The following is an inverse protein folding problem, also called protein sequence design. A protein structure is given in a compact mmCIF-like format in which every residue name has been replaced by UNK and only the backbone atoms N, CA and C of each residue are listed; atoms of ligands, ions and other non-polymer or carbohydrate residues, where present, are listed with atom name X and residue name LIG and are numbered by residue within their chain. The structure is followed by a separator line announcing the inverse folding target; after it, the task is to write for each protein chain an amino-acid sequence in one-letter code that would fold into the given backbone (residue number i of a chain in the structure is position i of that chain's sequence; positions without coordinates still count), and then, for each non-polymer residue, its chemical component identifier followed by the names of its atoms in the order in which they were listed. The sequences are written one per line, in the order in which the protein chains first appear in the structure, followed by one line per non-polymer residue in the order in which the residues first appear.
data_IF_689527313449
#
_entry.id   IF_689527313449
#
_cell.length_a   1.000
_cell.length_b   1.000
_cell.length_c   1.000
_cell.angle_alpha   90.00
_cell.angle_beta   90.00
_cell.angle_gamma   90.00
#
_symmetry.space_group_name_H-M   'P 1'
#
loop_
_entity.id
_entity.type
_entity.pdbx_description
1 polymer ?
#
# COMPACT_ATOMS: atom_id res chain seq x y z
N UNK A 1 31.10 40.99 40.03
CA UNK A 1 30.88 39.50 39.61
C UNK A 1 29.85 39.58 38.83
N UNK A 2 29.61 39.41 37.73
CA UNK A 2 30.13 38.72 36.24
C UNK A 2 29.50 37.38 36.71
N UNK A 3 28.88 36.61 36.59
CA UNK A 3 27.91 37.00 35.38
C UNK A 3 27.80 35.17 34.50
N UNK A 4 26.33 35.29 33.53
CA UNK A 4 25.72 34.37 33.17
C UNK A 4 25.30 33.09 33.49
N UNK A 5 23.83 32.53 33.43
CA UNK A 5 23.13 33.00 32.56
C UNK A 5 23.37 31.33 31.52
N UNK A 6 22.36 30.21 31.47
CA UNK A 6 22.45 29.39 30.43
C UNK A 6 20.99 28.44 30.68
N UNK A 7 19.53 29.24 29.72
CA UNK A 7 18.95 28.35 29.56
C UNK A 7 18.50 27.12 29.60
N UNK A 8 17.56 26.65 29.38
CA UNK A 8 16.64 25.59 29.44
C UNK A 8 15.42 25.64 28.35
N UNK A 9 15.05 26.32 27.35
CA UNK A 9 14.35 25.86 26.32
C UNK A 9 13.97 24.78 26.66
N UNK A 10 11.94 24.80 26.84
CA UNK A 10 11.19 23.25 26.26
C UNK A 10 11.50 23.21 24.85
N UNK A 11 12.16 21.65 24.23
CA UNK A 11 12.39 21.84 23.13
C UNK A 11 11.38 21.39 22.41
N UNK A 12 10.83 22.28 21.24
CA UNK A 12 10.33 22.02 20.21
C UNK A 12 10.17 20.55 19.93
N UNK A 13 9.34 19.64 19.75
CA UNK A 13 9.28 18.50 18.95
C UNK A 13 9.10 19.38 17.47
N UNK A 14 10.30 19.07 16.46
CA UNK A 14 9.89 19.70 15.45
C UNK A 14 9.30 18.28 14.70
N UNK A 15 7.84 18.89 14.30
CA UNK A 15 7.24 17.66 13.48
C UNK A 15 7.77 17.89 11.66
N UNK A 16 8.60 16.37 11.76
CA UNK A 16 9.27 16.03 10.69
C UNK A 16 7.83 15.83 9.41
N UNK A 17 7.55 17.37 8.82
CA UNK A 17 6.88 17.49 7.71
C UNK A 17 7.54 16.48 7.07
N UNK A 18 6.91 15.63 6.80
CA UNK A 18 7.15 14.49 5.37
C UNK A 18 6.73 15.44 4.26
N UNK A 19 7.87 14.82 3.42
CA UNK A 19 7.34 15.55 1.93
C UNK A 19 6.23 15.48 1.82
N UNK A 20 5.47 16.03 0.79
CA UNK A 20 4.16 15.97 0.03
C UNK A 20 3.96 14.68 -0.70
N UNK A 21 3.92 13.60 -0.42
CA UNK A 21 3.70 12.35 -0.78
C UNK A 21 2.42 12.35 -1.96
N UNK A 22 2.86 12.44 -2.99
CA UNK A 22 2.31 12.36 -4.42
C UNK A 22 0.65 11.50 -3.95
N UNK A 23 -0.37 12.96 -4.14
CA UNK A 23 -1.68 12.58 -3.90
C UNK A 23 -2.13 11.65 -4.90
N UNK A 24 -2.16 10.24 -5.09
CA UNK A 24 -2.74 9.52 -6.56
C UNK A 24 -4.21 9.35 -6.10
N UNK A 25 -5.04 9.90 -7.09
CA UNK A 25 -6.41 10.02 -7.26
C UNK A 25 -6.51 8.66 -8.46
N UNK A 26 -6.76 7.64 -8.38
CA UNK A 26 -7.34 6.36 -9.39
C UNK A 26 -8.32 6.61 -10.05
N UNK A 27 -8.33 7.05 -11.82
CA UNK A 27 -9.62 7.34 -12.14
C UNK A 27 -10.42 5.97 -12.92
N UNK A 28 -11.27 5.98 -12.96
CA UNK A 28 -12.43 4.67 -13.62
C UNK A 28 -11.86 4.21 -14.17
N UNK A 29 -11.43 5.07 -15.32
CA UNK A 29 -10.77 4.38 -16.92
C UNK A 29 -9.48 3.66 -16.37
N UNK A 30 -8.67 3.56 -15.47
CA UNK A 30 -7.42 2.83 -15.07
C UNK A 30 -8.07 1.34 -14.37
N UNK A 31 -8.97 1.05 -13.93
CA UNK A 31 -9.69 -0.32 -13.66
C UNK A 31 -9.83 -1.22 -14.98
N UNK A 32 -9.92 -0.65 -16.28
CA UNK A 32 -10.35 -1.67 -17.18
C UNK A 32 -8.63 -1.54 -17.73
N UNK A 33 -7.87 -0.99 -17.75
CA UNK A 33 -6.50 -1.23 -18.42
C UNK A 33 -5.74 -2.15 -17.31
N UNK A 34 -5.80 -2.43 -16.25
CA UNK A 34 -5.03 -3.01 -14.92
C UNK A 34 -5.87 -4.12 -14.92
N UNK A 35 -7.38 -3.85 -15.37
CA UNK A 35 -7.69 -5.79 -15.20
C UNK A 35 -7.07 -6.43 -16.65
N UNK A 36 -7.11 -6.13 -17.80
CA UNK A 36 -6.72 -6.65 -18.70
C UNK A 36 -5.07 -7.17 -18.31
N UNK A 37 -4.44 -6.26 -17.52
CA UNK A 37 -2.86 -6.53 -17.27
C UNK A 37 -2.88 -7.83 -16.34
N UNK A 38 -3.46 -7.79 -15.68
CA UNK A 38 -4.06 -9.03 -14.28
C UNK A 38 -4.28 -10.61 -15.00
N UNK A 39 -5.28 -10.35 -16.33
CA UNK A 39 -5.77 -11.44 -16.90
C UNK A 39 -4.33 -12.14 -17.78
N UNK A 40 -3.79 -11.24 -18.26
CA UNK A 40 -2.63 -11.67 -19.06
C UNK A 40 -1.52 -11.87 -18.39
N UNK A 41 -0.79 -11.68 -17.47
CA UNK A 41 0.00 -11.89 -17.03
C UNK A 41 0.06 -13.06 -15.64
N UNK A 42 0.96 -13.82 -15.96
CA UNK A 42 1.74 -15.04 -14.76
C UNK A 42 2.52 -14.44 -13.58
N UNK A 43 3.33 -13.35 -14.18
CA UNK A 43 3.68 -13.11 -12.94
C UNK A 43 3.54 -11.27 -12.41
N UNK A 44 3.85 -11.51 -10.90
CA UNK A 44 3.23 -10.46 -9.92
C UNK A 44 4.60 -9.28 -10.61
N UNK A 45 5.30 -9.59 -10.64
CA UNK A 45 6.92 -8.94 -10.99
C UNK A 45 6.93 -8.08 -12.41
N UNK A 46 6.29 -8.67 -13.42
CA UNK A 46 6.15 -8.21 -14.79
C UNK A 46 4.97 -7.34 -14.49
N UNK A 47 3.86 -7.40 -13.62
CA UNK A 47 2.26 -6.69 -13.71
C UNK A 47 3.03 -5.32 -12.98
N UNK A 48 3.73 -5.52 -11.91
CA UNK A 48 4.52 -4.33 -10.71
C UNK A 48 5.37 -3.42 -12.18
N UNK A 49 6.11 -3.90 -13.04
CA UNK A 49 6.75 -3.45 -13.73
C UNK A 49 6.22 -2.48 -14.66
N UNK A 50 4.97 -3.13 -15.90
CA UNK A 50 4.38 -2.75 -16.71
C UNK A 50 3.34 -1.40 -15.72
N UNK A 51 2.68 -1.49 -14.86
CA UNK A 51 1.76 -0.20 -13.87
C UNK A 51 3.00 0.71 -13.63
N UNK A 52 4.18 0.52 -13.25
CA UNK A 52 5.33 1.12 -12.59
C UNK A 52 5.60 2.30 -13.87
N UNK A 53 6.19 1.88 -15.15
CA UNK A 53 6.61 2.25 -16.40
C UNK A 53 5.30 2.76 -16.79
N UNK A 54 4.14 2.08 -16.88
CA UNK A 54 2.91 3.39 -17.08
C UNK A 54 2.53 4.33 -16.88
N UNK A 55 3.04 4.45 -15.14
CA UNK A 55 2.40 5.95 -14.03
C UNK A 55 3.85 6.64 -14.31
N UNK A 56 5.15 6.03 -14.52
CA UNK A 56 5.85 6.90 -14.72
C UNK A 56 6.42 7.63 -16.18
N UNK A 57 5.33 7.13 -16.88
CA UNK A 57 5.37 7.84 -18.52
C UNK A 57 3.86 8.79 -18.25
N UNK A 58 2.51 8.28 -17.49
CA UNK A 58 1.81 9.79 -17.42
C UNK A 58 2.64 10.69 -16.57
N UNK A 59 3.53 10.47 -15.35
CA UNK A 59 3.87 11.78 -14.56
C UNK A 59 5.31 12.30 -15.75
N UNK A 60 5.75 11.93 -16.52
CA UNK A 60 6.62 12.76 -16.98
C UNK A 60 6.31 13.29 -18.20
N UNK A 61 4.87 12.70 -19.03
CA UNK A 61 4.26 13.39 -20.01
C UNK A 61 3.57 14.77 -19.30
N UNK A 62 2.84 14.92 -18.47
CA UNK A 62 2.50 15.54 -17.31
C UNK A 62 3.45 16.75 -16.91
N UNK A 63 4.59 16.76 -16.66
CA UNK A 63 5.74 17.48 -16.58
C UNK A 63 6.40 17.76 -17.35
N UNK A 64 6.05 17.42 -18.75
CA UNK A 64 7.33 17.60 -19.71
C UNK A 64 8.73 17.23 -19.16
N UNK A 65 8.72 16.23 -18.34
CA UNK A 65 10.35 15.67 -18.52
C UNK A 65 10.52 14.55 -19.32
N UNK A 66 11.56 15.10 -19.88
CA UNK A 66 12.29 13.61 -20.26
C UNK A 66 12.84 12.88 -18.75
N UNK A 67 12.94 11.33 -18.85
CA UNK A 67 13.47 10.30 -18.17
C UNK A 67 14.53 9.54 -18.52
N UNK A 68 15.88 9.73 -18.30
CA UNK A 68 17.14 9.84 -18.95
C UNK A 68 17.14 8.12 -17.32
N UNK A 69 16.61 7.62 -16.79
CA UNK A 69 16.47 6.47 -16.01
C UNK A 69 15.51 5.46 -16.29
N UNK A 70 16.90 4.32 -17.08
CA UNK A 70 16.51 3.26 -17.52
C UNK A 70 15.68 2.14 -16.76
N UNK A 71 15.97 2.05 -15.51
CA UNK A 71 15.16 1.04 -14.78
C UNK A 71 14.24 1.81 -13.51
N UNK A 72 13.72 1.05 -13.10
CA UNK A 72 12.70 1.23 -12.08
C UNK A 72 12.94 1.59 -10.66
N UNK A 73 12.70 2.10 -10.09
CA UNK A 73 13.21 2.59 -8.46
C UNK A 73 12.43 1.88 -6.96
N UNK A 74 12.76 1.61 -6.49
CA UNK A 74 12.18 0.60 -4.89
C UNK A 74 10.61 1.41 -5.28
N UNK A 75 10.64 2.80 -4.91
CA UNK A 75 9.59 3.60 -4.61
C UNK A 75 8.56 3.53 -5.95
N UNK A 76 9.10 3.33 -6.92
CA UNK A 76 7.93 2.96 -8.42
C UNK A 76 7.75 1.97 -8.22
N UNK A 77 8.35 0.93 -7.77
CA UNK A 77 7.80 -0.78 -7.84
C UNK A 77 6.77 -1.14 -6.73
N UNK A 78 6.93 0.28 -5.37
CA UNK A 78 6.27 -0.26 -4.52
C UNK A 78 5.07 0.74 -4.71
N UNK A 79 4.90 2.36 -5.13
CA UNK A 79 3.36 3.05 -5.78
C UNK A 79 3.19 2.06 -7.00
N UNK A 80 3.28 1.20 -7.48
CA UNK A 80 3.20 0.18 -8.75
C UNK A 80 2.27 -1.35 -7.79
N UNK A 81 3.12 -1.58 -6.96
CA UNK A 81 2.03 -2.69 -6.08
C UNK A 81 1.17 -2.17 -5.02
N UNK A 82 1.12 -0.63 -4.66
CA UNK A 82 -0.40 0.18 -3.82
C UNK A 82 -1.09 0.10 -4.78
N UNK A 83 -0.63 0.28 -6.23
CA UNK A 83 -1.78 0.53 -7.20
C UNK A 83 -2.72 -0.59 -7.39
N UNK A 84 -2.00 -1.57 -7.47
CA UNK A 84 -2.10 -2.78 -8.07
C UNK A 84 -3.79 -3.19 -6.73
N UNK A 85 -3.05 -3.44 -5.47
CA UNK A 85 -3.60 -3.70 -4.25
C UNK A 85 -5.25 -3.07 -4.39
N UNK A 86 -5.06 -1.66 -4.79
CA UNK A 86 -5.96 -0.61 -4.49
C UNK A 86 -6.55 -1.09 -5.81
N UNK A 87 -6.90 -1.45 -6.73
CA UNK A 87 -7.85 -1.77 -7.88
C UNK A 87 -8.26 -3.24 -7.45
N UNK A 88 -7.55 -3.96 -6.73
CA UNK A 88 -8.12 -5.10 -6.05
C UNK A 88 -8.93 -5.22 -5.30
N UNK A 89 -8.97 -4.47 -4.42
CA UNK A 89 -10.04 -3.86 -3.55
C UNK A 89 -10.90 -3.46 -3.75
N UNK A 90 -11.22 -2.78 -4.91
CA UNK A 90 -12.09 -1.86 -4.96
C UNK A 90 -13.14 -2.82 -6.08
N UNK A 91 -12.60 -3.90 -6.83
CA UNK A 91 -12.91 -4.82 -7.30
C UNK A 91 -13.69 -5.83 -6.17
N UNK A 92 -13.16 -5.95 -5.06
CA UNK A 92 -13.60 -7.34 -4.16
C UNK A 92 -14.00 -6.89 -2.87
N UNK A 93 -14.29 -5.46 -2.73
CA UNK A 93 -14.75 -4.92 -1.29
C UNK A 93 -15.49 -3.54 -1.53
N UNK A 94 -15.73 -3.18 -3.38
CA UNK A 94 -16.78 -2.26 -3.79
C UNK A 94 -17.55 -1.63 -2.48
N UNK A 95 -18.24 -2.68 -2.14
CA UNK A 95 -19.34 -2.46 -0.66
C UNK A 95 -18.86 -1.64 0.25
N UNK A 96 -17.91 -2.54 0.77
CA UNK A 96 -17.44 -2.24 2.18
C UNK A 96 -16.96 -0.84 2.02
N UNK A 97 -16.08 -0.65 0.76
CA UNK A 97 -15.49 0.56 0.67
C UNK A 97 -16.27 1.93 1.01
N UNK A 98 -17.60 1.94 -0.33
CA UNK A 98 -18.50 2.57 -0.42
C UNK A 98 -19.33 3.09 1.46
N UNK A 99 -19.49 2.18 2.02
CA UNK A 99 -20.23 2.28 3.17
C UNK A 99 -19.16 2.49 4.20
N UNK A 100 -17.89 2.17 3.77
CA UNK A 100 -16.99 2.91 4.83
C UNK A 100 -16.63 4.47 5.00
N UNK A 101 -16.71 5.31 3.29
CA UNK A 101 -16.99 6.75 3.04
C UNK A 101 -18.13 6.97 3.19
N UNK A 102 -18.81 6.90 3.46
CA UNK A 102 -20.52 6.79 3.55
C UNK A 102 -20.83 6.74 5.40
N UNK A 103 -20.34 6.27 5.66
CA UNK A 103 -20.37 6.21 7.51
C UNK A 103 -21.47 5.45 7.76
N UNK A 104 -21.74 4.76 6.88
CA UNK A 104 -23.18 3.66 7.25
C UNK A 104 -22.65 2.29 7.22
N UNK A 105 -23.41 1.79 9.01
CA UNK A 105 -23.13 0.60 9.28
C UNK A 105 -23.32 -0.55 8.19
N UNK A 106 -22.35 -0.90 7.92
CA UNK A 106 -22.40 -2.27 7.32
C UNK A 106 -22.16 -3.72 8.01
N UNK A 107 -23.12 -4.81 7.71
CA UNK A 107 -23.14 -6.56 7.96
C UNK A 107 -22.18 -7.09 7.31
N UNK A 108 -20.69 -6.73 7.28
CA UNK A 108 -19.84 -7.32 6.99
C UNK A 108 -20.27 -9.23 6.48
N UNK A 109 -19.83 -9.29 5.10
CA UNK A 109 -19.89 -11.13 4.67
C UNK A 109 -18.89 -11.54 5.90
N UNK A 110 -18.09 -10.66 6.55
CA UNK A 110 -16.48 -11.17 6.90
C UNK A 110 -16.38 -10.56 8.13
N UNK A 111 -15.37 -11.33 9.16
CA UNK A 111 -15.72 -10.94 10.73
C UNK A 111 -14.73 -9.79 10.50
N UNK A 112 -15.13 -8.26 9.38
CA UNK A 112 -14.33 -7.28 9.51
C UNK A 112 -15.00 -6.16 10.39
N UNK A 113 -16.04 -6.69 10.78
CA UNK A 113 -16.28 -5.69 12.19
C UNK A 113 -15.62 -5.84 13.14
N UNK A 114 -14.45 -7.04 13.56
CA UNK A 114 -13.96 -7.08 14.70
C UNK A 114 -12.65 -5.87 14.17
N UNK A 115 -12.29 -5.57 13.12
CA UNK A 115 -11.02 -5.29 12.49
C UNK A 115 -11.68 -3.63 13.02
N UNK A 116 -10.60 -2.63 13.12
CA UNK A 116 -10.96 -1.33 13.24
C UNK A 116 -10.21 -0.56 11.48
N UNK A 117 -11.09 -1.07 10.70
CA UNK A 117 -10.93 -0.94 9.19
C UNK A 117 -10.79 0.72 9.02
N UNK A 118 -10.01 1.49 8.54
CA UNK A 118 -9.82 2.54 7.70
C UNK A 118 -9.25 2.61 5.90
N UNK A 119 -9.78 3.92 5.37
CA UNK A 119 -9.46 4.16 4.24
C UNK A 119 -7.97 5.20 4.71
N UNK A 120 -6.68 4.27 4.20
CA UNK A 120 -5.43 5.36 4.05
C UNK A 120 -5.62 6.44 2.99
N UNK A 121 -4.69 7.03 3.03
CA UNK A 121 -4.38 8.66 2.18
C UNK A 121 -4.35 8.14 0.48
N UNK A 122 -3.78 6.93 0.29
CA UNK A 122 -4.09 6.54 -0.90
C UNK A 122 -5.15 5.47 -1.51
N UNK A 123 -5.88 5.64 -0.64
CA UNK A 123 -7.29 4.87 -0.87
C UNK A 123 -7.27 3.46 -0.47
N UNK A 124 -6.20 2.65 -0.04
CA UNK A 124 -6.07 1.17 0.48
C UNK A 124 -6.37 1.26 1.61
N UNK A 125 -7.51 0.22 1.56
CA UNK A 125 -8.26 -0.42 2.99
C UNK A 125 -7.54 -0.96 3.76
N UNK A 126 -7.17 -0.66 4.93
CA UNK A 126 -6.18 -1.20 6.19
C UNK A 126 -7.02 -1.28 7.24
N UNK A 127 -6.29 -1.93 8.24
CA UNK A 127 -7.02 -2.44 9.29
C UNK A 127 -5.93 -1.45 10.90
N UNK A 128 -6.65 -0.87 11.41
CA UNK A 128 -5.77 -0.65 12.52
C UNK A 128 -5.90 -1.25 13.48
N UNK A 129 -4.62 -1.75 14.37
CA UNK A 129 -4.10 -3.16 15.03
C UNK A 129 -3.86 -2.10 16.38
N UNK A 130 -4.27 -3.15 17.36
CA UNK A 130 -3.40 -3.08 18.72
C UNK A 130 -1.49 -2.32 18.83
N UNK A 131 -1.12 -2.40 17.66
CA UNK A 131 0.41 -2.34 17.63
C UNK A 131 0.46 -1.00 17.15
N UNK A 132 -0.59 0.45 17.20
CA UNK A 132 -0.71 1.46 17.00
C UNK A 132 0.76 2.58 17.77
N UNK A 133 1.19 2.17 19.33
CA UNK A 133 2.11 2.75 19.80
C UNK A 133 3.46 1.94 19.68
N UNK A 134 3.47 0.78 18.79
CA UNK A 134 4.68 0.57 19.00
C UNK A 134 5.69 0.66 17.81
N UNK A 135 6.96 0.72 18.03
CA UNK A 135 8.13 1.24 17.26
C UNK A 135 8.46 0.40 15.70
N UNK A 136 7.25 0.52 15.19
CA UNK A 136 6.96 -0.16 13.91
C UNK A 136 6.91 0.09 12.74
N UNK A 137 7.37 -0.53 11.33
CA UNK A 137 6.81 0.40 10.47
C UNK A 137 5.57 0.36 9.46
N UNK A 138 5.54 1.60 9.15
CA UNK A 138 4.07 1.88 8.85
C UNK A 138 2.71 0.46 8.48
N UNK A 139 3.66 -0.08 7.50
CA UNK A 139 2.76 -1.24 6.88
C UNK A 139 2.62 -2.11 8.07
N UNK A 140 3.07 -2.34 8.89
CA UNK A 140 3.20 -3.18 10.51
C UNK A 140 2.79 -2.79 10.64
N UNK A 141 2.08 -1.42 11.11
CA UNK A 141 1.47 -1.20 12.36
C UNK A 141 -0.32 -1.10 11.62
N UNK A 142 -0.01 -0.86 10.36
CA UNK A 142 -1.62 -0.60 9.49
C UNK A 142 -1.52 -1.53 8.18
N UNK A 143 -1.68 -3.03 8.30
CA UNK A 143 -1.88 -3.55 7.60
C UNK A 143 -2.88 -3.78 6.35
N UNK A 144 -2.79 -3.85 5.25
CA UNK A 144 -3.47 -3.65 4.14
C UNK A 144 -4.43 -5.50 3.89
N UNK A 145 -5.55 -4.53 4.15
CA UNK A 145 -6.40 -6.10 3.57
C UNK A 145 -6.65 -6.48 2.17
N UNK A 146 -5.67 -7.88 2.26
CA UNK A 146 -5.97 -8.66 1.24
C UNK A 146 -7.17 -9.58 0.74
N UNK A 147 -8.02 -9.63 -0.16
CA UNK A 147 -8.63 -10.47 -0.67
C UNK A 147 -8.27 -11.55 -0.89
N UNK A 148 -8.98 -12.78 0.24
CA UNK A 148 -8.16 -13.96 -0.03
C UNK A 148 -8.58 -14.99 -1.54
N UNK A 149 -9.75 -14.57 -2.23
CA UNK A 149 -9.60 -14.98 -3.51
C UNK A 149 -9.52 -14.10 -4.63
N UNK A 150 -8.06 -14.10 -4.55
CA UNK A 150 -7.92 -13.59 -6.48
C UNK A 150 -6.73 -13.34 -6.99
N UNK A 151 -6.59 -13.88 -8.34
CA UNK A 151 -5.72 -14.67 -8.68
C UNK A 151 -4.10 -13.83 -8.80
N UNK A 152 -4.24 -12.56 -8.17
CA UNK A 152 -2.77 -11.46 -7.98
C UNK A 152 -2.26 -11.90 -6.86
N UNK A 153 -2.75 -12.30 -5.96
CA UNK A 153 -2.49 -12.41 -4.10
C UNK A 153 -2.15 -13.87 -4.19
N UNK A 154 -2.55 -14.55 -5.24
CA UNK A 154 -1.87 -15.95 -5.51
C UNK A 154 -0.48 -15.76 -6.06
N UNK A 155 -0.55 -14.94 -7.08
CA UNK A 155 0.76 -14.71 -7.49
C UNK A 155 1.65 -13.90 -6.64
N UNK A 156 1.52 -13.03 -5.88
CA UNK A 156 2.02 -12.76 -4.45
C UNK A 156 2.15 -13.51 -3.45
N UNK A 157 1.63 -14.50 -3.18
CA UNK A 157 2.11 -15.31 -2.09
C UNK A 157 3.15 -16.12 -2.95
N UNK A 158 2.82 -16.52 -4.66
CA UNK A 158 4.12 -17.42 -5.11
C UNK A 158 5.61 -16.61 -5.00
N UNK A 159 5.18 -15.28 -5.41
CA UNK A 159 6.84 -14.10 -5.29
C UNK A 159 7.01 -14.78 -3.91
N UNK A 160 6.48 -14.42 -3.47
CA UNK A 160 7.12 -14.07 -1.80
C UNK A 160 7.52 -15.93 -1.28
N UNK A 161 7.28 -17.00 -1.55
CA UNK A 161 7.82 -18.33 -1.45
C UNK A 161 8.98 -18.77 -2.11
N UNK A 162 8.72 -17.92 -3.29
CA UNK A 162 9.99 -18.24 -4.19
C UNK A 162 10.82 -17.48 -3.28
N UNK A 163 11.35 -16.02 -3.60
CA UNK A 163 12.46 -14.95 -2.67
C UNK A 163 12.48 -15.43 -1.65
N UNK A 164 11.80 -15.83 -0.58
CA UNK A 164 12.17 -16.86 0.64
C UNK A 164 12.42 -18.48 0.46
N UNK A 165 13.43 -18.49 -0.31
CA UNK A 165 14.02 -20.17 -0.54
C UNK A 165 13.18 -21.29 -0.66
N UNK A 166 11.78 -20.89 -1.29
CA UNK A 166 10.83 -21.75 -1.05
C UNK A 166 10.51 -22.42 0.39
N UNK A 167 10.46 -20.85 1.12
CA UNK A 167 9.57 -21.17 2.43
C UNK A 167 8.60 -21.77 3.24
N UNK A 168 8.42 -23.01 4.02
CA UNK A 168 7.12 -24.03 4.52
C UNK A 168 6.26 -22.92 4.86
N UNK A 169 5.33 -23.58 5.07
CA UNK A 169 3.79 -22.27 4.61
C UNK A 169 3.84 -21.84 6.14
N UNK A 170 4.35 -21.96 7.03
CA UNK A 170 4.44 -21.36 8.88
C UNK A 170 5.26 -20.04 8.54
N UNK A 171 6.40 -20.29 7.96
CA UNK A 171 7.55 -19.19 7.79
C UNK A 171 6.88 -17.89 6.74
N UNK A 172 6.20 -18.57 5.67
CA UNK A 172 5.59 -17.98 4.24
C UNK A 172 4.35 -17.12 5.35
N UNK A 173 3.68 -17.74 5.67
CA UNK A 173 2.54 -16.72 6.53
C UNK A 173 3.16 -15.84 7.67
N UNK A 174 4.01 -16.49 8.10
CA UNK A 174 4.83 -15.16 9.26
C UNK A 174 5.28 -13.75 8.28
N UNK A 175 6.12 -14.46 7.74
CA UNK A 175 6.77 -12.89 6.12
C UNK A 175 5.43 -12.71 5.87
N UNK A 176 4.78 -12.82 5.69
CA UNK A 176 3.56 -12.23 5.04
C UNK A 176 2.53 -11.47 6.00
N UNK A 177 2.44 -12.05 6.89
CA UNK A 177 1.89 -11.34 8.29
C UNK A 177 2.37 -10.29 8.83
N UNK A 178 3.87 -10.18 8.59
CA UNK A 178 4.43 -8.98 9.42
C UNK A 178 4.91 -7.80 7.60
N UNK A 179 4.70 -8.31 6.40
CA UNK A 179 4.25 -7.40 5.78
C UNK A 179 2.87 -7.07 5.40
N UNK A 180 1.83 -7.59 5.51
CA UNK A 180 0.58 -7.65 4.70
C UNK A 180 -0.73 -7.68 5.80
N UNK A 181 -0.13 -8.20 7.17
CA UNK A 181 -1.14 -8.22 8.20
C UNK A 181 -1.82 -9.49 8.30
N UNK A 182 -2.36 -10.00 9.07
CA UNK A 182 -3.51 -11.10 9.79
C UNK A 182 -4.55 -10.75 9.35
#
# INVERSE_FOLDING_TARGET
MKDLGEDCEPATRSEQKSDPIFTFRIQESDNNVISDVFEKSSSLNRIISVIAYNKRFINNSHKRKSSDQSYLNAGERQIALCTILLAIQNSCFAKEIQAIRENVPISFKVPLISLNIFVEEYGVLRVRGQLQNASLPFQAKYPVILPASHKIIYLLIREYHVANLHAGPILLSNVLRQKFGS
#
